data_IF_520516241922
#
_entry.id   IF_520516241922
#
_cell.length_a   1.000
_cell.length_b   1.000
_cell.length_c   1.000
_cell.angle_alpha   90.00
_cell.angle_beta   90.00
_cell.angle_gamma   90.00
#
_symmetry.space_group_name_H-M   'P 1'
#
loop_
_entity.id
_entity.type
_entity.pdbx_description
1 polymer ?
#
# COMPACT_ATOMS: atom_id res chain seq x y z
N UNK A 1 -12.23 2.49 8.09
CA UNK A 1 -13.07 1.32 8.69
C UNK A 1 -13.42 2.02 10.01
N UNK A 2 -14.17 2.47 10.96
CA UNK A 2 -14.53 3.05 12.24
C UNK A 2 -14.53 2.39 13.46
N UNK A 3 -14.32 2.64 14.55
CA UNK A 3 -14.38 1.98 15.82
C UNK A 3 -15.69 0.52 15.62
N UNK A 4 -16.50 0.79 14.90
CA UNK A 4 -18.04 0.22 15.32
C UNK A 4 -17.83 -1.30 14.60
N UNK A 5 -16.29 -1.29 13.20
CA UNK A 5 -16.43 -2.25 12.59
C UNK A 5 -15.18 -3.65 13.63
N UNK A 6 -15.07 -3.06 14.45
CA UNK A 6 -14.15 -3.99 15.42
C UNK A 6 -14.77 -4.40 16.35
N UNK A 7 -16.15 -3.67 16.83
CA UNK A 7 -17.32 -4.26 17.82
C UNK A 7 -18.22 -5.15 16.79
N UNK A 8 -18.47 -4.80 15.88
CA UNK A 8 -18.97 -6.07 14.76
C UNK A 8 -18.30 -7.07 14.76
N UNK A 9 -16.93 -6.63 14.02
CA UNK A 9 -15.70 -8.37 14.16
C UNK A 9 -15.83 -9.09 15.38
N UNK A 10 -16.12 -8.17 16.87
CA UNK A 10 -16.24 -9.57 18.13
C UNK A 10 -17.68 -9.89 18.11
N UNK A 11 -18.79 -9.25 17.88
CA UNK A 11 -19.78 -9.98 17.28
C UNK A 11 -20.05 -11.21 16.97
N UNK A 12 -19.24 -11.00 15.81
CA UNK A 12 -19.71 -12.18 14.54
C UNK A 12 -18.27 -13.04 14.27
N UNK A 13 -17.70 -13.11 16.12
CA UNK A 13 -16.24 -13.99 16.05
C UNK A 13 -16.11 -15.28 15.55
N UNK A 14 -17.47 -15.59 15.62
CA UNK A 14 -17.44 -17.22 15.16
C UNK A 14 -17.41 -16.94 13.73
N UNK A 15 -18.59 -16.87 13.07
CA UNK A 15 -18.73 -15.98 11.50
C UNK A 15 -17.05 -16.12 10.92
N UNK A 16 -16.65 -14.87 11.16
CA UNK A 16 -15.48 -14.61 10.93
C UNK A 16 -14.47 -15.69 11.34
N UNK A 17 -14.28 -16.21 11.86
CA UNK A 17 -13.49 -17.68 12.43
C UNK A 17 -13.30 -18.70 11.09
N UNK A 18 -14.74 -18.60 10.95
CA UNK A 18 -15.28 -19.59 10.00
C UNK A 18 -15.04 -18.87 7.87
N UNK A 19 -14.88 -17.69 7.82
CA UNK A 19 -14.52 -16.99 6.92
C UNK A 19 -13.03 -17.06 6.61
N UNK A 20 -12.08 -16.64 7.79
CA UNK A 20 -10.81 -17.30 7.57
C UNK A 20 -10.09 -18.73 7.63
N UNK A 21 -11.28 -19.55 8.18
CA UNK A 21 -10.50 -20.99 7.44
C UNK A 21 -10.99 -21.32 5.87
N UNK A 22 -11.82 -19.83 5.27
CA UNK A 22 -12.09 -20.41 4.24
C UNK A 22 -13.56 -21.01 3.56
N UNK A 23 -14.35 -21.44 4.52
CA UNK A 23 -15.72 -22.03 4.47
C UNK A 23 -16.60 -21.06 3.97
N UNK A 24 -16.32 -20.26 2.75
CA UNK A 24 -17.10 -19.17 1.87
C UNK A 24 -18.80 -19.79 2.04
N UNK A 25 -18.41 -20.53 1.40
CA UNK A 25 -20.04 -20.87 0.73
C UNK A 25 -21.17 -21.13 1.98
N UNK A 26 -20.65 -21.61 3.00
CA UNK A 26 -21.12 -21.75 4.23
C UNK A 26 -21.73 -20.41 5.08
N UNK A 27 -20.46 -19.64 5.04
CA UNK A 27 -20.24 -18.52 5.91
C UNK A 27 -21.51 -17.27 5.05
N UNK A 28 -21.63 -17.28 3.69
CA UNK A 28 -22.23 -16.51 2.92
C UNK A 28 -23.73 -16.70 3.28
N UNK A 29 -24.40 -18.17 3.54
CA UNK A 29 -25.36 -18.63 3.64
C UNK A 29 -26.00 -18.31 5.20
N UNK A 30 -25.05 -18.30 6.17
CA UNK A 30 -24.89 -17.48 7.08
C UNK A 30 -25.47 -15.90 7.47
N UNK A 31 -24.28 -15.20 6.24
CA UNK A 31 -24.62 -13.85 6.28
C UNK A 31 -25.98 -13.52 5.92
N UNK A 32 -26.28 -13.97 4.87
CA UNK A 32 -27.84 -13.94 4.26
C UNK A 32 -28.96 -13.94 5.07
N UNK A 33 -28.49 -15.23 6.23
CA UNK A 33 -29.66 -15.61 7.23
C UNK A 33 -29.68 -14.51 8.33
N UNK A 34 -28.74 -13.53 8.48
CA UNK A 34 -28.32 -12.92 9.22
C UNK A 34 -28.70 -11.71 8.59
N UNK A 35 -28.63 -10.90 7.61
CA UNK A 35 -28.98 -9.83 7.35
C UNK A 35 -30.57 -9.97 6.73
N UNK A 36 -31.49 -10.80 6.86
CA UNK A 36 -32.61 -10.77 6.63
C UNK A 36 -33.52 -10.92 8.44
N UNK A 37 -32.69 -11.31 9.13
CA UNK A 37 -33.04 -10.57 10.42
C UNK A 37 -33.25 -8.97 10.85
N UNK A 38 -34.61 -9.10 11.58
CA UNK A 38 -34.66 -7.40 12.05
C UNK A 38 -33.91 -6.96 13.03
N UNK A 39 -32.81 -7.44 13.69
CA UNK A 39 -32.00 -7.17 15.10
C UNK A 39 -30.72 -6.46 14.28
N UNK A 40 -30.44 -6.57 13.47
CA UNK A 40 -29.00 -5.98 13.08
C UNK A 40 -29.19 -4.13 12.83
N UNK A 41 -28.16 -3.69 13.68
CA UNK A 41 -28.14 -2.21 13.05
C UNK A 41 -27.53 -2.17 11.51
N UNK A 42 -27.69 -0.71 11.24
CA UNK A 42 -27.17 -0.78 9.88
C UNK A 42 -25.62 -0.54 9.54
N UNK A 43 -24.78 -0.67 10.40
CA UNK A 43 -23.76 -1.02 10.40
C UNK A 43 -23.10 -1.91 10.28
N UNK A 44 -23.82 -2.46 11.35
CA UNK A 44 -23.57 -4.78 11.17
C UNK A 44 -23.88 -4.81 10.43
N UNK A 45 -25.18 -4.67 9.20
CA UNK A 45 -25.13 -4.91 7.96
C UNK A 45 -24.45 -4.44 6.90
N UNK A 46 -24.27 -2.97 7.15
CA UNK A 46 -22.78 -3.03 5.80
C UNK A 46 -21.61 -3.72 6.28
N UNK A 47 -21.22 -3.78 7.60
CA UNK A 47 -20.03 -5.31 7.81
C UNK A 47 -20.87 -6.17 7.23
N UNK A 48 -21.72 -6.79 7.73
CA UNK A 48 -21.77 -8.16 7.07
C UNK A 48 -21.88 -8.50 5.38
N UNK A 49 -22.25 -7.32 4.03
CA UNK A 49 -22.23 -6.90 3.36
C UNK A 49 -21.05 -7.27 2.76
N UNK A 50 -19.79 -6.55 3.94
CA UNK A 50 -18.60 -6.37 3.15
C UNK A 50 -17.74 -7.39 3.42
N UNK A 51 -18.72 -8.08 4.18
CA UNK A 51 -17.86 -9.77 4.66
C UNK A 51 -18.06 -10.49 3.52
N UNK A 52 -18.88 -10.57 2.90
CA UNK A 52 -19.60 -10.88 1.42
C UNK A 52 -18.35 -10.49 0.49
N UNK A 53 -18.32 -9.27 -0.24
CA UNK A 53 -17.34 -9.01 -0.18
C UNK A 53 -15.93 -9.22 -0.64
N UNK A 54 -15.33 -9.29 0.40
CA UNK A 54 -14.03 -9.54 1.04
C UNK A 54 -13.75 -10.97 0.62
N UNK A 55 -14.52 -12.34 1.04
CA UNK A 55 -14.51 -13.28 0.02
C UNK A 55 -15.03 -13.39 -1.06
N UNK A 56 -15.58 -12.26 -1.53
CA UNK A 56 -14.82 -12.77 -3.58
C UNK A 56 -14.09 -12.14 -3.54
N UNK A 57 -13.39 -11.10 -2.88
CA UNK A 57 -12.13 -10.57 -3.07
C UNK A 57 -10.88 -11.59 -3.07
N UNK A 58 -11.26 -12.83 -2.19
CA UNK A 58 -10.25 -13.32 -1.71
C UNK A 58 -10.48 -14.76 -2.69
N UNK A 59 -11.45 -14.85 -3.48
CA UNK A 59 -11.39 -15.74 -4.36
C UNK A 59 -10.83 -14.83 -5.33
N UNK A 60 -10.67 -13.41 -6.08
CA UNK A 60 -9.69 -13.39 -7.08
C UNK A 60 -8.76 -13.45 -6.32
N UNK A 61 -8.20 -13.15 -5.20
CA UNK A 61 -6.62 -13.25 -5.29
C UNK A 61 -6.15 -14.81 -5.28
N UNK A 62 -6.92 -15.44 -4.74
CA UNK A 62 -6.47 -17.25 -4.76
C UNK A 62 -6.86 -17.99 -6.28
N UNK A 63 -6.58 -18.04 -7.15
CA UNK A 63 -7.13 -18.40 -7.90
C UNK A 63 -6.07 -19.68 -8.78
N UNK A 64 -4.53 -19.75 -8.38
CA UNK A 64 -3.98 -20.48 -9.10
C UNK A 64 -3.87 -22.08 -8.58
N UNK A 65 -3.56 -23.24 -9.29
CA UNK A 65 -3.42 -23.68 -8.85
C UNK A 65 -1.96 -24.79 -8.55
N UNK A 66 -2.19 -26.13 -7.77
CA UNK A 66 -0.87 -26.46 -7.36
C UNK A 66 0.77 -26.56 -9.01
N UNK A 67 -0.56 -26.95 -9.98
CA UNK A 67 -0.11 -27.46 -11.43
C UNK A 67 0.66 -26.24 -11.87
N UNK A 68 0.37 -25.07 -11.38
CA UNK A 68 0.51 -23.33 -12.00
C UNK A 68 1.92 -23.16 -11.39
N UNK A 69 1.92 -23.65 -9.94
CA UNK A 69 3.61 -23.53 -9.27
C UNK A 69 4.42 -24.37 -10.06
N UNK A 70 4.52 -25.86 -9.92
CA UNK A 70 4.91 -26.82 -10.66
C UNK A 70 5.59 -26.00 -12.10
N UNK A 71 4.88 -25.97 -12.84
CA UNK A 71 5.23 -25.55 -14.40
C UNK A 71 6.07 -24.34 -14.19
N UNK A 72 5.62 -23.49 -13.12
CA UNK A 72 6.76 -21.69 -13.38
C UNK A 72 7.97 -22.55 -12.15
N UNK A 73 7.50 -23.48 -11.43
CA UNK A 73 8.78 -23.66 -10.55
C UNK A 73 9.78 -24.37 -11.45
N UNK A 74 9.51 -25.59 -12.42
CA UNK A 74 10.31 -25.85 -12.84
C UNK A 74 11.84 -25.26 -14.41
N UNK A 75 11.48 -24.00 -14.63
CA UNK A 75 11.97 -23.22 -15.43
C UNK A 75 13.39 -23.23 -14.54
N UNK A 76 13.14 -23.07 -12.98
CA UNK A 76 14.36 -22.84 -12.33
C UNK A 76 14.86 -23.75 -11.86
N UNK A 77 13.78 -24.65 -11.03
CA UNK A 77 14.41 -26.08 -10.39
C UNK A 77 13.65 -27.29 -11.34
N UNK A 78 14.21 -28.61 -12.26
CA UNK A 78 13.74 -28.84 -13.20
C UNK A 78 12.94 -30.06 -12.13
N UNK A 79 13.49 -30.88 -11.29
CA UNK A 79 13.01 -31.80 -10.22
C UNK A 79 12.25 -31.39 -9.01
N UNK A 80 11.17 -30.24 -9.27
CA UNK A 80 10.24 -30.01 -8.19
C UNK A 80 9.26 -31.26 -8.07
N UNK A 81 9.02 -31.30 -6.72
CA UNK A 81 8.22 -32.88 -6.56
C UNK A 81 7.66 -32.04 -5.09
N UNK A 82 6.26 -33.15 -5.06
CA UNK A 82 5.34 -32.12 -3.86
C UNK A 82 5.97 -32.47 -2.57
N UNK A 83 7.30 -32.80 -2.44
CA UNK A 83 7.57 -33.03 -0.93
C UNK A 83 8.17 -31.62 -0.75
N UNK A 84 8.83 -30.53 -2.04
CA UNK A 84 9.21 -29.63 -2.05
C UNK A 84 8.28 -28.33 -1.83
N UNK A 85 7.01 -28.92 -2.27
CA UNK A 85 5.90 -27.95 -2.45
C UNK A 85 5.27 -27.95 -0.82
N UNK A 86 5.31 -29.27 -0.27
CA UNK A 86 5.13 -28.97 1.08
C UNK A 86 5.59 -28.42 2.48
N UNK A 87 7.28 -28.47 1.87
CA UNK A 87 7.89 -27.58 2.26
C UNK A 87 8.01 -26.26 2.59
N UNK A 88 7.61 -25.68 1.28
CA UNK A 88 7.10 -24.12 0.58
C UNK A 88 5.91 -23.79 1.30
N UNK A 89 5.24 -24.59 1.46
CA UNK A 89 3.62 -24.59 2.32
C UNK A 89 4.21 -24.06 3.66
N UNK A 90 5.07 -25.15 4.51
CA UNK A 90 5.14 -25.26 5.59
C UNK A 90 5.90 -24.24 6.23
N UNK A 91 6.96 -23.73 5.54
CA UNK A 91 7.83 -22.67 5.56
C UNK A 91 7.09 -21.17 5.59
N UNK A 92 5.86 -20.89 5.33
CA UNK A 92 5.35 -19.63 4.56
C UNK A 92 5.89 -19.04 3.23
N UNK A 93 6.72 -19.56 2.66
CA UNK A 93 7.43 -19.08 1.29
C UNK A 93 6.34 -19.25 -0.07
N UNK A 94 5.28 -20.01 0.47
CA UNK A 94 4.36 -20.85 -1.17
C UNK A 94 2.78 -20.43 -0.20
N UNK A 95 2.24 -19.23 -0.07
CA UNK A 95 1.12 -18.85 0.16
C UNK A 95 0.17 -19.51 -0.29
N UNK A 96 -1.05 -19.85 0.17
CA UNK A 96 -2.25 -20.92 0.13
C UNK A 96 -3.26 -20.56 0.72
N UNK A 97 -4.43 -20.72 0.50
CA UNK A 97 -6.12 -20.95 1.03
C UNK A 97 -6.14 -22.26 1.00
N UNK A 98 -7.13 -22.66 1.91
CA UNK A 98 -8.30 -23.77 1.40
C UNK A 98 -9.65 -23.24 1.17
N UNK A 99 -10.20 -22.32 -0.09
CA UNK A 99 -11.22 -22.38 0.07
C UNK A 99 -12.45 -23.48 -0.52
N UNK A 100 -13.51 -23.79 0.08
CA UNK A 100 -14.81 -24.53 0.26
C UNK A 100 -14.07 -25.78 0.08
N UNK A 101 -12.69 -25.84 1.05
CA UNK A 101 -12.21 -27.65 0.69
C UNK A 101 -11.43 -27.49 -0.70
N UNK A 102 -11.26 -26.21 -1.37
CA UNK A 102 -10.46 -26.71 -2.45
C UNK A 102 -9.00 -25.91 -2.14
N UNK A 103 -7.81 -26.56 -2.09
CA UNK A 103 -6.18 -25.60 -2.16
C UNK A 103 -6.31 -24.55 -3.23
N UNK A 104 -6.05 -23.35 -2.76
CA UNK A 104 -5.96 -22.44 -4.00
C UNK A 104 -4.57 -21.58 -3.23
N UNK A 105 -3.85 -21.26 -4.93
CA UNK A 105 -2.42 -20.34 -3.88
C UNK A 105 -2.78 -19.01 -4.61
N UNK A 106 -1.98 -18.25 -3.99
CA UNK A 106 -2.55 -16.52 -3.89
C UNK A 106 -1.81 -16.90 -5.72
N UNK A 107 -2.45 -15.26 -6.56
CA UNK A 107 -1.85 -14.92 -7.78
C UNK A 107 -0.71 -14.86 -7.78
N UNK A 108 -0.01 -14.30 -7.16
CA UNK A 108 1.44 -13.98 -6.94
C UNK A 108 2.42 -15.12 -6.38
N UNK A 109 2.07 -16.52 -5.86
CA UNK A 109 2.95 -16.65 -5.09
C UNK A 109 3.76 -17.43 -5.12
N UNK A 110 3.80 -17.73 -6.71
CA UNK A 110 4.89 -18.49 -7.35
C UNK A 110 6.01 -17.69 -7.77
N UNK A 111 5.72 -16.53 -8.24
CA UNK A 111 6.82 -15.49 -8.29
C UNK A 111 7.94 -14.99 -6.90
N UNK A 112 6.69 -14.87 -6.07
CA UNK A 112 6.96 -14.80 -4.42
C UNK A 112 7.73 -16.05 -4.09
N UNK A 113 7.65 -17.08 -4.48
CA UNK A 113 8.19 -18.13 -3.72
C UNK A 113 9.74 -17.69 -4.23
N UNK A 114 10.32 -17.52 -5.17
CA UNK A 114 11.56 -16.87 -5.25
C UNK A 114 12.36 -15.83 -5.34
N UNK A 115 11.24 -14.78 -4.48
CA UNK A 115 11.27 -13.73 -4.07
C UNK A 115 11.96 -13.97 -2.07
N UNK A 116 11.05 -14.43 -1.14
CA UNK A 116 11.11 -14.66 0.10
C UNK A 116 11.64 -15.85 0.09
N UNK A 117 11.96 -17.43 -0.45
CA UNK A 117 12.91 -18.57 -0.04
C UNK A 117 14.17 -17.78 -0.97
N UNK A 118 15.01 -17.73 0.27
CA UNK A 118 16.67 -17.64 -0.11
C UNK A 118 17.28 -18.44 -0.87
N UNK A 119 16.73 -19.54 -0.69
CA UNK A 119 18.01 -20.49 -2.02
C UNK A 119 17.31 -21.03 -2.68
N UNK A 120 16.31 -20.78 -3.18
CA UNK A 120 15.54 -20.46 -4.65
C UNK A 120 15.95 -18.97 -5.28
N UNK A 121 15.55 -18.12 -4.42
CA UNK A 121 16.38 -17.04 -4.79
C UNK A 121 17.65 -16.77 -5.70
N UNK A 122 18.81 -17.65 -4.49
CA UNK A 122 19.87 -17.77 -5.03
C UNK A 122 20.03 -18.17 -6.51
N UNK A 123 18.89 -19.77 -6.82
CA UNK A 123 18.59 -20.67 -8.00
C UNK A 123 18.41 -19.67 -8.96
N UNK A 124 17.56 -19.16 -8.93
CA UNK A 124 17.11 -17.97 -9.72
C UNK A 124 18.43 -17.00 -10.49
N UNK A 125 19.04 -16.29 -9.37
CA UNK A 125 19.99 -15.27 -9.59
C UNK A 125 21.25 -16.12 -10.18
N UNK A 126 21.53 -17.80 -10.24
CA UNK A 126 22.81 -18.12 -10.43
C UNK A 126 22.17 -17.88 -11.96
N UNK A 127 21.01 -18.41 -12.47
CA UNK A 127 20.50 -18.75 -13.88
C UNK A 127 20.48 -17.60 -15.07
N UNK A 128 19.70 -16.18 -14.29
CA UNK A 128 19.38 -15.45 -14.55
C UNK A 128 20.31 -14.12 -14.78
N UNK A 129 21.47 -14.42 -13.57
CA UNK A 129 22.44 -13.32 -13.41
C UNK A 129 21.60 -12.44 -12.39
N UNK A 130 22.64 -10.98 -12.37
CA UNK A 130 21.76 -10.10 -11.03
C UNK A 130 20.23 -9.66 -11.89
N UNK A 131 19.44 -9.90 -10.61
CA UNK A 131 18.18 -9.50 -10.76
C UNK A 131 17.97 -7.99 -10.49
N UNK A 132 18.60 -7.05 -10.82
CA UNK A 132 18.73 -5.17 -10.87
C UNK A 132 17.87 -4.93 -11.76
N UNK A 133 17.04 -4.10 -11.42
CA UNK A 133 15.72 -3.56 -12.79
C UNK A 133 16.05 -2.00 -12.66
N UNK A 134 15.29 -1.82 -13.50
CA UNK A 134 15.49 -0.59 -14.29
C UNK A 134 16.11 0.75 -12.55
N UNK A 135 15.04 0.58 -11.80
CA UNK A 135 14.88 1.36 -10.35
C UNK A 135 16.50 1.23 -10.03
N UNK A 136 16.68 -0.05 -9.69
CA UNK A 136 18.16 -0.12 -8.97
C UNK A 136 18.82 0.26 -9.65
N UNK A 137 19.28 0.51 -10.95
CA UNK A 137 20.07 1.06 -11.52
C UNK A 137 20.08 2.47 -11.44
N UNK A 138 18.90 3.28 -11.58
CA UNK A 138 18.36 4.07 -11.13
C UNK A 138 19.19 4.56 -10.06
N UNK A 139 18.77 4.25 -9.19
CA UNK A 139 18.76 4.51 -7.53
C UNK A 139 20.63 4.49 -7.12
N UNK A 140 21.24 3.82 -7.71
CA UNK A 140 22.93 3.25 -7.72
C UNK A 140 23.05 4.85 -8.07
N UNK A 141 22.64 4.95 -9.50
CA UNK A 141 23.61 6.26 -9.93
C UNK A 141 23.13 7.63 -9.74
N UNK A 142 21.66 7.59 -9.53
CA UNK A 142 21.16 9.16 -8.72
C UNK A 142 21.11 9.83 -7.69
N UNK A 143 21.21 8.39 -6.50
CA UNK A 143 21.33 9.15 -5.19
C UNK A 143 22.83 9.75 -4.37
N UNK A 144 23.91 8.97 -5.38
CA UNK A 144 24.92 9.85 -4.99
C UNK A 144 25.26 10.96 -5.43
N UNK A 145 24.77 11.22 -6.99
CA UNK A 145 24.24 12.46 -7.43
C UNK A 145 23.63 13.93 -6.73
N UNK A 146 22.14 12.81 -5.95
CA UNK A 146 21.23 14.07 -5.62
C UNK A 146 21.96 14.23 -4.45
N UNK A 147 22.82 13.61 -3.15
CA UNK A 147 23.60 14.10 -1.93
C UNK A 147 24.55 14.82 -2.11
N UNK A 148 25.75 15.10 -3.68
CA UNK A 148 26.60 15.81 -4.15
C UNK A 148 25.93 16.80 -4.31
N UNK A 149 24.67 17.01 -4.82
CA UNK A 149 23.97 18.16 -5.03
C UNK A 149 23.80 18.97 -3.75
N UNK A 150 23.18 18.11 -3.19
CA UNK A 150 23.22 18.81 -1.74
C UNK A 150 23.36 19.49 -0.55
N UNK A 151 24.54 19.28 -0.45
CA UNK A 151 25.93 19.23 -0.16
C UNK A 151 25.12 20.09 1.46
N UNK A 152 24.64 19.56 2.46
CA UNK A 152 24.08 20.19 3.44
C UNK A 152 23.08 21.34 3.16
N UNK A 153 22.44 20.97 2.13
CA UNK A 153 20.97 21.85 1.62
C UNK A 153 20.08 20.46 2.09
N UNK A 154 18.82 21.19 2.35
CA UNK A 154 18.04 20.18 2.50
C UNK A 154 17.15 19.41 1.33
N UNK A 155 17.33 20.86 0.19
CA UNK A 155 16.81 20.30 -0.83
C UNK A 155 16.83 20.97 -2.24
N UNK A 156 17.49 20.52 -3.49
CA UNK A 156 17.47 21.12 -5.13
C UNK A 156 16.72 21.75 -5.67
N UNK A 157 17.24 21.82 -6.63
CA UNK A 157 15.88 22.24 -7.60
C UNK A 157 15.11 21.07 -8.44
N UNK A 158 13.34 21.71 -8.23
CA UNK A 158 12.62 20.74 -8.85
C UNK A 158 12.47 19.94 -9.69
N UNK A 159 12.05 18.99 -10.00
CA UNK A 159 12.04 18.25 -11.46
C UNK A 159 10.14 18.62 -11.98
N UNK A 160 10.24 18.43 -13.09
CA UNK A 160 8.92 19.49 -13.42
C UNK A 160 8.35 18.10 -13.98
N UNK A 161 7.04 17.53 -13.61
CA UNK A 161 6.52 16.53 -14.44
C UNK A 161 5.16 16.45 -14.88
N UNK A 162 4.88 16.08 -15.74
CA UNK A 162 3.77 16.02 -16.62
C UNK A 162 3.10 14.78 -16.68
N UNK A 163 1.76 14.57 -16.63
CA UNK A 163 1.29 13.12 -16.69
C UNK A 163 0.32 12.71 -17.48
N UNK A 164 -0.25 12.00 -18.40
CA UNK A 164 -1.55 11.63 -18.33
C UNK A 164 -2.25 10.62 -18.01
N UNK A 165 -3.24 10.54 -17.25
CA UNK A 165 -3.91 9.48 -16.22
C UNK A 165 -5.23 9.03 -16.85
N UNK A 166 -5.40 7.72 -17.10
CA UNK A 166 -7.41 7.39 -17.79
C UNK A 166 -7.36 6.25 -17.14
N UNK A 167 -8.77 6.22 -16.85
CA UNK A 167 -9.43 4.90 -16.58
C UNK A 167 -10.72 4.79 -17.35
N UNK A 168 -10.72 3.52 -17.69
CA UNK A 168 -11.33 2.76 -18.41
C UNK A 168 -12.33 1.49 -18.27
N UNK A 169 -13.45 2.06 -17.75
CA UNK A 169 -13.85 0.76 -17.49
C UNK A 169 -14.77 0.11 -18.57
N UNK A 170 -14.91 -1.08 -17.76
CA UNK A 170 -14.57 -1.98 -19.67
C UNK A 170 -16.54 -2.12 -19.90
N UNK A 171 -16.76 -2.30 -21.49
CA UNK A 171 -18.16 -2.28 -22.05
C UNK A 171 -19.18 -3.13 -20.79
N UNK A 172 -20.60 -2.57 -21.11
CA UNK A 172 -21.32 -3.04 -20.55
C UNK A 172 -21.07 -3.73 -18.60
N UNK A 173 -19.65 -3.20 -18.31
CA UNK A 173 -20.16 -3.28 -16.59
C UNK A 173 -20.97 -2.58 -16.28
N UNK A 174 -21.81 -1.57 -16.81
CA UNK A 174 -22.49 -0.33 -15.50
C UNK A 174 -24.16 -0.48 -17.03
N UNK A 175 -24.81 -0.53 -17.07
CA UNK A 175 -26.10 -0.33 -17.69
C UNK A 175 -26.12 1.10 -18.98
N UNK A 176 -26.67 1.33 -19.78
CA UNK A 176 -26.90 2.08 -20.72
C UNK A 176 -27.23 3.61 -19.88
N UNK A 177 -27.04 4.67 -20.11
CA UNK A 177 -27.23 5.88 -19.63
C UNK A 177 -27.21 5.80 -17.88
N UNK A 178 -26.46 4.94 -17.50
CA UNK A 178 -26.12 4.98 -16.06
C UNK A 178 -25.54 6.03 -15.35
N UNK A 179 -25.45 6.82 -14.41
CA UNK A 179 -23.94 7.77 -14.39
C UNK A 179 -23.05 6.56 -13.35
N UNK A 180 -21.72 6.72 -13.86
CA UNK A 180 -20.55 6.30 -13.05
C UNK A 180 -19.88 7.65 -12.57
N UNK A 181 -19.68 7.04 -11.58
CA UNK A 181 -19.02 8.03 -10.73
C UNK A 181 -17.01 7.98 -10.28
N UNK A 182 -16.36 8.71 -10.84
CA UNK A 182 -15.05 8.12 -10.98
C UNK A 182 -14.31 9.44 -10.02
N UNK A 183 -13.60 8.81 -8.53
CA UNK A 183 -12.40 9.57 -7.85
C UNK A 183 -11.52 9.04 -8.65
N UNK A 184 -10.32 9.82 -8.96
CA UNK A 184 -9.38 9.42 -9.49
C UNK A 184 -7.69 10.22 -8.30
N UNK A 185 -6.63 9.40 -8.83
CA UNK A 185 -5.44 10.09 -7.79
C UNK A 185 -5.24 11.71 -8.38
N UNK A 186 -5.28 12.62 -7.55
CA UNK A 186 -4.77 13.92 -8.06
C UNK A 186 -3.44 14.13 -7.06
N UNK A 187 -2.16 14.81 -7.92
CA UNK A 187 -1.64 15.44 -6.66
C UNK A 187 -1.65 16.33 -5.46
N UNK A 188 -1.50 15.90 -4.56
CA UNK A 188 -1.75 17.08 -3.53
C UNK A 188 -0.73 18.44 -3.77
N UNK A 189 -1.86 19.26 -3.37
CA UNK A 189 -1.20 20.61 -3.94
C UNK A 189 -0.33 21.49 -2.78
N UNK A 190 -0.49 21.07 -1.25
CA UNK A 190 -0.36 21.63 -0.24
C UNK A 190 1.00 20.78 0.48
N UNK A 191 1.59 20.38 -0.08
CA UNK A 191 3.25 20.28 0.09
C UNK A 191 3.98 20.59 -0.01
N UNK A 192 5.09 20.93 1.01
CA UNK A 192 6.48 21.11 0.89
C UNK A 192 6.96 21.10 -0.89
N UNK A 193 7.23 19.43 -0.71
CA UNK A 193 7.99 19.14 -1.51
C UNK A 193 7.25 19.09 -2.79
N UNK A 194 6.23 19.00 -2.87
CA UNK A 194 5.32 18.83 -4.22
C UNK A 194 4.18 20.09 -4.71
N UNK A 195 4.16 20.98 -5.52
CA UNK A 195 4.28 22.78 -5.78
C UNK A 195 3.62 22.49 -7.64
N UNK A 196 3.12 23.64 -7.64
CA UNK A 196 3.28 24.25 -8.86
C UNK A 196 1.96 22.82 -9.22
N UNK A 197 0.98 22.45 -8.71
CA UNK A 197 0.18 21.35 -9.46
C UNK A 197 -0.50 22.20 -10.29
N UNK A 198 -1.04 21.86 -11.80
CA UNK A 198 -1.48 22.34 -12.89
C UNK A 198 -2.73 21.65 -13.71
N UNK A 199 -3.68 21.82 -13.20
CA UNK A 199 -4.48 20.51 -14.63
C UNK A 199 -4.53 21.31 -16.18
N UNK A 200 -4.04 20.87 -16.53
CA UNK A 200 -3.80 20.69 -17.72
C UNK A 200 -5.21 20.70 -19.11
N UNK A 201 -5.92 19.67 -18.77
CA UNK A 201 -7.01 18.97 -19.77
C UNK A 201 -8.01 18.00 -18.56
N UNK A 202 -9.00 17.67 -18.81
CA UNK A 202 -9.88 16.70 -18.31
C UNK A 202 -11.13 16.04 -19.87
N UNK A 203 -10.86 15.10 -19.81
CA UNK A 203 -12.17 14.77 -21.02
C UNK A 203 -13.37 14.66 -20.30
N UNK A 204 -13.98 15.65 -19.32
CA UNK A 204 -15.22 16.01 -19.12
C UNK A 204 -15.52 17.81 -18.98
N UNK A 205 -16.76 18.27 -19.09
CA UNK A 205 -17.00 19.59 -18.86
C UNK A 205 -16.98 19.20 -17.18
N UNK A 206 -17.31 18.64 -16.84
CA UNK A 206 -17.70 19.22 -14.94
C UNK A 206 -16.72 18.10 -14.18
N UNK A 207 -15.86 18.66 -13.02
CA UNK A 207 -14.50 17.91 -12.23
C UNK A 207 -15.25 19.16 -11.24
N UNK A 208 -14.47 18.03 -10.09
CA UNK A 208 -14.79 18.72 -8.72
C UNK A 208 -13.47 18.05 -8.16
N UNK A 209 -12.47 18.76 -7.73
CA UNK A 209 -11.13 18.47 -6.68
C UNK A 209 -11.21 18.73 -5.77
N UNK A 210 -10.64 17.81 -4.66
CA UNK A 210 -10.63 17.87 -3.15
C UNK A 210 -10.30 18.44 -2.38
N UNK A 211 -11.03 18.90 -1.41
CA UNK A 211 -10.00 20.35 -0.75
C UNK A 211 -8.81 19.93 -0.12
N UNK A 212 -8.06 20.88 0.41
CA UNK A 212 -7.06 20.75 1.00
C UNK A 212 -6.85 20.07 2.68
N UNK A 213 -8.18 20.40 2.90
CA UNK A 213 -8.00 18.83 4.29
C UNK A 213 -8.37 17.36 4.19
N UNK A 214 -8.72 17.28 2.81
CA UNK A 214 -8.39 15.61 2.41
C UNK A 214 -7.43 15.26 2.77
N UNK A 215 -6.83 13.69 3.33
CA UNK A 215 -5.87 13.19 3.25
C UNK A 215 -5.63 12.36 1.85
N UNK A 216 -6.74 11.76 0.61
CA UNK A 216 -6.78 11.35 -0.05
C UNK A 216 -7.06 12.16 -1.21
N UNK A 217 -5.75 13.05 -2.03
CA UNK A 217 -6.32 13.81 -2.76
C UNK A 217 -6.86 13.42 -4.17
N UNK A 218 -8.13 14.01 -4.90
CA UNK A 218 -8.43 13.33 -6.19
C UNK A 218 -9.17 14.20 -6.56
N UNK A 219 -9.14 13.81 -8.34
CA UNK A 219 -10.04 14.66 -8.93
C UNK A 219 -11.42 14.06 -9.57
N UNK A 220 -12.72 14.38 -8.90
CA UNK A 220 -14.34 13.99 -8.95
C UNK A 220 -14.51 13.80 -10.28
N UNK A 221 -15.21 12.80 -11.05
CA UNK A 221 -15.73 13.45 -12.07
C UNK A 221 -17.20 12.33 -12.64
N UNK A 222 -18.25 12.39 -13.34
CA UNK A 222 -19.31 11.89 -13.64
C UNK A 222 -19.44 11.73 -15.21
N UNK A 223 -19.85 10.45 -15.94
CA UNK A 223 -20.03 9.89 -16.69
C UNK A 223 -20.91 8.92 -17.23
N UNK A 224 -21.82 9.40 -17.85
CA UNK A 224 -23.26 8.19 -18.34
C UNK A 224 -22.19 6.94 -18.91
N UNK A 225 -22.05 5.59 -18.46
CA UNK A 225 -21.98 4.55 -19.45
C UNK A 225 -22.54 4.20 -20.62
N UNK A 226 -22.22 3.92 -21.96
CA UNK A 226 -22.60 3.29 -22.89
C UNK A 226 -22.90 2.31 -23.38
N UNK A 227 -23.89 1.64 -23.74
CA UNK A 227 -23.83 0.38 -24.07
C UNK A 227 -22.91 0.11 -25.65
N UNK A 228 -22.25 -0.80 -25.48
CA UNK A 228 -21.18 -1.35 -26.31
C UNK A 228 -20.11 -0.58 -26.05
N UNK A 229 -19.79 0.22 -25.37
CA UNK A 229 -18.50 0.82 -25.43
C UNK A 229 -17.98 1.16 -24.12
N UNK A 230 -16.51 1.10 -23.46
CA UNK A 230 -15.92 1.66 -22.88
C UNK A 230 -16.42 2.70 -22.38
N UNK A 231 -16.65 3.01 -20.96
CA UNK A 231 -16.27 4.24 -20.23
C UNK A 231 -15.25 5.03 -19.78
N UNK A 232 -14.91 6.14 -20.54
CA UNK A 232 -13.19 6.33 -20.19
C UNK A 232 -13.20 7.73 -19.38
N UNK A 233 -12.60 7.93 -18.29
CA UNK A 233 -12.12 8.95 -17.60
C UNK A 233 -10.98 9.16 -17.70
N UNK A 234 -9.88 10.70 -18.30
CA UNK A 234 -9.11 11.15 -18.72
C UNK A 234 -8.58 12.72 -18.06
N UNK A 235 -7.59 12.50 -17.45
CA UNK A 235 -6.68 14.24 -17.25
C UNK A 235 -5.64 14.65 -17.39
N UNK A 236 -5.12 15.76 -17.72
CA UNK A 236 -3.48 15.62 -17.33
C UNK A 236 -3.37 16.74 -16.47
N UNK A 237 -2.21 16.47 -15.68
CA UNK A 237 -1.39 17.68 -14.76
C UNK A 237 -0.46 17.13 -15.00
N UNK A 238 0.46 18.58 -14.50
CA UNK A 238 1.64 19.10 -14.68
C UNK A 238 1.70 19.54 -13.00
N UNK A 239 3.19 19.25 -12.09
CA UNK A 239 3.30 19.55 -11.22
C UNK A 239 4.68 19.45 -11.05
N UNK A 240 5.25 19.94 -9.93
CA UNK A 240 6.90 20.32 -9.80
C UNK A 240 7.12 19.50 -7.87
N UNK A 241 8.41 18.50 -8.36
CA UNK A 241 8.34 17.62 -7.22
C UNK A 241 10.22 18.11 -6.91
N UNK A 242 10.74 18.64 -5.47
CA UNK A 242 11.82 18.44 -4.95
C UNK A 242 12.27 17.36 -4.09
N UNK A 243 13.73 16.49 -4.60
CA UNK A 243 14.30 15.71 -3.91
C UNK A 243 14.82 16.47 -2.25
N UNK A 244 14.28 15.82 -1.09
CA UNK A 244 14.85 16.24 0.44
C UNK A 244 15.67 15.06 0.49
N UNK A 245 16.51 15.71 1.87
CA UNK A 245 17.24 14.89 2.78
C UNK A 245 17.56 15.84 4.15
N UNK A 246 17.24 14.95 5.23
CA UNK A 246 17.58 15.58 6.03
C UNK A 246 18.47 15.07 7.04
N UNK A 247 19.89 15.62 7.12
CA UNK A 247 21.07 15.05 7.86
C UNK A 247 20.56 15.63 9.36
N UNK A 248 20.58 14.00 10.32
CA UNK A 248 19.52 14.38 11.60
C UNK A 248 21.05 13.91 12.87
N UNK A 249 21.58 14.21 12.99
CA UNK A 249 22.34 14.24 14.43
C UNK A 249 21.51 13.78 15.44
N UNK A 250 21.93 12.40 16.02
CA UNK A 250 20.81 11.60 17.13
C UNK A 250 20.52 12.50 18.48
N UNK A 251 22.05 13.05 18.57
CA UNK A 251 22.08 14.14 19.85
C UNK A 251 21.11 15.73 19.75
N UNK A 252 20.56 16.01 18.82
CA UNK A 252 19.82 17.27 18.34
C UNK A 252 18.14 16.50 18.75
N UNK A 253 18.38 15.06 18.95
CA UNK A 253 16.49 14.93 19.46
C UNK A 253 16.42 14.57 20.88
N UNK A 254 15.78 16.11 20.65
CA UNK A 254 14.73 16.26 22.02
C UNK A 254 13.59 15.53 22.16
N UNK A 255 12.99 15.91 23.17
CA UNK A 255 11.81 14.92 24.29
C UNK A 255 10.72 15.57 23.26
N UNK A 256 9.66 14.51 22.90
CA UNK A 256 8.47 15.20 22.78
C UNK A 256 7.74 16.34 23.55
N UNK A 257 6.73 17.07 23.01
CA UNK A 257 5.80 17.60 24.11
C UNK A 257 4.33 16.55 23.60
N UNK A 258 4.56 15.71 24.44
CA UNK A 258 3.43 14.48 24.50
C UNK A 258 2.20 15.55 24.55
N UNK A 259 2.52 16.64 25.16
CA UNK A 259 0.17 17.10 25.08
C UNK A 259 -0.15 17.59 24.16
N UNK A 260 1.15 17.40 22.68
CA UNK A 260 0.65 18.22 21.56
C UNK A 260 -0.50 17.57 20.63
N UNK A 261 -1.54 17.92 20.27
CA UNK A 261 -2.28 17.04 19.69
C UNK A 261 -1.48 16.13 18.13
N UNK A 262 -0.47 16.67 17.27
CA UNK A 262 0.31 15.80 16.56
C UNK A 262 0.76 14.33 17.22
N UNK A 263 1.17 15.27 18.80
CA UNK A 263 2.06 13.57 18.98
C UNK A 263 0.77 12.56 19.58
N UNK A 264 -0.26 13.35 20.72
CA UNK A 264 -1.70 12.32 20.76
C UNK A 264 -1.96 11.57 19.14
N UNK A 265 -2.09 12.34 18.24
CA UNK A 265 -2.97 11.74 16.89
C UNK A 265 -1.61 10.85 16.15
N UNK A 266 -0.83 11.03 16.24
CA UNK A 266 0.53 9.97 15.42
C UNK A 266 1.17 8.86 16.07
N UNK A 267 1.11 8.79 17.43
CA UNK A 267 1.39 7.86 18.46
C UNK A 267 0.50 6.88 18.49
N UNK A 268 -1.21 6.70 18.49
CA UNK A 268 -2.28 6.17 19.17
C UNK A 268 -2.23 5.05 17.80
N UNK A 269 -2.69 3.71 18.42
CA UNK A 269 -3.60 2.62 17.55
C UNK A 269 -4.45 2.97 16.54
N UNK A 270 -4.77 3.29 15.65
CA UNK A 270 -5.53 3.49 14.58
C UNK A 270 -5.99 1.95 13.74
N UNK A 271 -7.30 1.78 14.35
CA UNK A 271 -7.90 0.19 14.08
C UNK A 271 -8.29 0.30 12.51
N UNK A 272 -8.41 -0.67 11.10
CA UNK A 272 -7.64 -2.14 11.53
C UNK A 272 -6.33 -2.32 11.58
N UNK A 273 -5.41 -1.35 11.00
CA UNK A 273 -3.84 -2.15 10.58
C UNK A 273 -3.20 -1.28 11.63
N UNK A 274 -3.40 -0.72 12.65
CA UNK A 274 -2.24 0.12 13.47
C UNK A 274 -2.76 -0.49 14.69
N UNK A 275 -2.54 -1.22 15.30
CA UNK A 275 -2.91 -2.11 16.64
C UNK A 275 -1.73 -2.56 17.24
N UNK A 276 -1.41 -2.30 18.66
CA UNK A 276 -0.33 -2.83 19.23
C UNK A 276 -0.43 -4.28 19.97
N UNK A 277 -0.24 -5.09 19.04
CA UNK A 277 -0.94 -6.38 19.67
C UNK A 277 0.17 -7.22 20.47
N UNK A 278 0.23 -8.46 21.04
CA UNK A 278 1.51 -8.61 21.66
C UNK A 278 2.73 -9.52 20.74
N UNK A 279 2.47 -9.71 19.64
CA UNK A 279 3.17 -9.87 18.46
C UNK A 279 4.26 -8.36 18.15
N UNK A 280 3.36 -7.03 17.91
CA UNK A 280 4.44 -6.40 17.92
C UNK A 280 4.83 -5.72 18.74
N UNK A 281 4.35 -5.58 20.46
CA UNK A 281 4.69 -5.45 21.60
C UNK A 281 6.31 -6.32 21.75
N UNK A 282 6.76 -7.65 21.62
CA UNK A 282 7.71 -8.64 21.26
C UNK A 282 8.31 -8.23 20.10
N UNK A 283 8.15 -8.21 19.05
CA UNK A 283 9.33 -7.76 18.54
C UNK A 283 9.65 -6.40 18.29
N UNK A 284 9.21 -5.53 18.48
CA UNK A 284 9.85 -4.32 18.99
C UNK A 284 10.37 -4.26 20.10
N UNK A 285 10.85 -5.25 21.32
CA UNK A 285 11.38 -5.26 22.27
C UNK A 285 12.83 -6.07 21.79
N UNK A 286 12.67 -6.63 21.09
CA UNK A 286 14.04 -7.71 19.94
C UNK A 286 14.32 -6.33 19.44
N UNK A 287 14.01 -5.74 18.94
CA UNK A 287 14.32 -4.38 17.83
C UNK A 287 15.19 -3.92 18.83
N UNK A 288 14.34 -2.76 19.30
CA UNK A 288 14.97 -1.44 20.31
C UNK A 288 16.14 -2.22 21.30
N UNK A 289 15.83 -3.22 22.26
CA UNK A 289 16.50 -3.37 23.45
C UNK A 289 16.22 -2.42 24.57
N UNK A 290 17.04 -1.91 25.23
CA UNK A 290 17.42 -0.60 25.73
C UNK A 290 16.99 0.75 25.07
N UNK A 291 17.22 1.00 24.31
CA UNK A 291 17.62 2.54 23.69
C UNK A 291 16.27 3.07 23.20
N UNK A 292 16.44 3.87 24.29
CA UNK A 292 15.20 5.51 24.22
C UNK A 292 15.29 6.60 23.32
N UNK A 293 16.23 6.66 22.56
CA UNK A 293 16.60 7.74 21.60
C UNK A 293 15.24 7.40 20.40
N UNK A 294 14.81 8.23 20.00
CA UNK A 294 13.49 8.11 18.85
C UNK A 294 13.74 7.84 17.67
N UNK A 295 15.35 8.43 17.32
CA UNK A 295 16.25 8.54 15.53
C UNK A 295 16.62 6.92 16.14
N UNK A 296 17.68 6.52 16.77
CA UNK A 296 18.30 5.51 16.89
C UNK A 296 16.87 4.06 17.04
N UNK A 297 15.81 4.57 17.75
CA UNK A 297 14.76 3.47 17.70
C UNK A 297 14.32 3.74 16.06
N UNK A 298 13.93 4.33 15.78
CA UNK A 298 13.21 4.41 14.17
C UNK A 298 14.39 3.75 13.34
N UNK A 299 15.56 4.27 13.18
CA UNK A 299 16.57 3.29 12.35
C UNK A 299 16.75 1.89 12.78
N UNK A 300 16.30 1.50 13.98
CA UNK A 300 16.78 0.24 13.99
C UNK A 300 15.72 -0.66 13.83
N UNK A 301 14.26 0.12 13.07
CA UNK A 301 13.38 -0.46 13.49
C UNK A 301 13.61 -0.53 11.70
N UNK A 302 14.01 0.37 10.90
CA UNK A 302 13.90 0.40 9.61
C UNK A 302 15.39 -0.46 9.14
N UNK A 303 16.01 -0.78 9.67
CA UNK A 303 17.06 -1.64 9.35
C UNK A 303 16.82 -3.21 9.43
N UNK A 304 15.95 -3.31 10.57
CA UNK A 304 15.57 -4.49 10.97
C UNK A 304 14.27 -5.21 9.78
N UNK A 305 13.56 -4.38 9.81
CA UNK A 305 12.88 -4.53 8.19
C UNK A 305 13.50 -4.49 6.83
N UNK A 306 14.41 -4.11 6.80
CA UNK A 306 14.97 -4.37 5.30
C UNK A 306 15.65 -5.20 5.43
N UNK A 307 16.56 -6.05 6.60
CA UNK A 307 17.24 -7.09 6.69
C UNK A 307 16.33 -8.49 6.68
N UNK A 308 14.79 -8.58 7.45
CA UNK A 308 14.06 -9.43 7.58
C UNK A 308 12.84 -9.56 6.65
N UNK A 309 12.20 -8.79 6.00
CA UNK A 309 11.25 -8.50 5.43
C UNK A 309 11.58 -8.23 3.53
N UNK A 310 11.72 -9.33 3.44
CA UNK A 310 11.99 -9.27 1.89
C UNK A 310 10.18 -8.62 1.22
N UNK A 311 10.90 -7.99 -0.47
CA UNK A 311 9.64 -7.65 -0.99
C UNK A 311 8.78 -8.88 -1.67
N UNK A 312 7.73 -8.78 -1.60
CA UNK A 312 6.77 -9.86 -2.10
C UNK A 312 5.52 -9.54 -2.44
N UNK A 313 5.14 -9.46 -3.65
CA UNK A 313 4.00 -8.72 -3.76
C UNK A 313 2.59 -9.35 -3.32
N UNK A 314 1.58 -8.49 -2.63
CA UNK A 314 0.80 -8.37 -1.82
C UNK A 314 -0.97 -8.77 -2.66
N UNK A 315 -1.33 -9.32 -1.88
CA UNK A 315 -3.00 -9.79 -1.69
C UNK A 315 -3.73 -7.88 -1.74
N UNK A 316 -4.45 -7.92 -2.29
CA UNK A 316 -5.11 -6.82 -2.20
C UNK A 316 -5.93 -6.30 -0.83
N UNK A 317 -4.92 -5.15 -0.33
CA UNK A 317 -5.33 -5.00 1.14
C UNK A 317 -6.65 -4.60 1.55
N UNK A 318 -7.62 -4.06 0.64
CA UNK A 318 -9.48 -4.94 1.03
C UNK A 318 -9.31 -6.51 1.71
N UNK A 319 -8.41 -7.05 1.42
CA UNK A 319 -8.59 -8.75 1.89
C UNK A 319 -8.38 -8.57 3.10
N UNK A 320 -7.18 -7.91 3.77
CA UNK A 320 -6.31 -8.10 4.63
C UNK A 320 -7.70 -7.33 6.24
N UNK A 321 -7.32 -8.09 7.51
CA UNK A 321 -8.05 -7.77 8.47
C UNK A 321 -7.20 -6.34 8.94
N UNK A 322 -5.86 -7.14 9.14
CA UNK A 322 -4.60 -6.03 9.71
C UNK A 322 -3.72 -6.30 8.74
N UNK A 323 -2.79 -5.24 8.37
CA UNK A 323 -2.05 -5.43 7.58
C UNK A 323 -0.32 -5.34 8.44
N UNK A 324 -0.37 -4.52 9.51
CA UNK A 324 0.47 -5.15 10.37
C UNK A 324 1.25 -6.50 10.75
N UNK A 325 0.11 -6.97 11.25
CA UNK A 325 -0.14 -8.07 11.58
C UNK A 325 0.19 -8.98 11.13
N UNK A 326 -0.35 -9.12 9.21
CA UNK A 326 -0.15 -10.08 8.54
C UNK A 326 1.64 -9.32 7.69
N UNK A 327 2.13 -8.64 8.36
CA UNK A 327 3.50 -8.45 7.78
C UNK A 327 4.07 -9.56 8.97
N UNK A 328 3.90 -9.31 10.22
CA UNK A 328 4.31 -10.64 11.40
C UNK A 328 4.35 -11.94 10.95
N UNK A 329 3.24 -12.61 10.62
CA UNK A 329 2.71 -13.75 10.28
C UNK A 329 3.37 -14.44 9.15
N UNK A 330 3.52 -13.48 7.71
CA UNK A 330 4.03 -13.92 7.10
C UNK A 330 5.48 -13.76 6.23
N UNK A 331 5.94 -12.58 7.09
CA UNK A 331 7.70 -12.20 7.44
C UNK A 331 8.07 -11.50 5.80
N UNK A 332 6.74 -11.43 5.07
CA UNK A 332 7.40 -10.57 4.10
C UNK A 332 6.06 -9.72 3.45
N UNK A 333 6.45 -8.66 2.71
CA UNK A 333 5.23 -7.61 2.38
C UNK A 333 5.96 -6.77 1.12
N UNK A 334 4.94 -5.91 0.76
CA UNK A 334 4.92 -4.83 -0.89
C UNK A 334 5.28 -3.72 0.08
N UNK A 335 5.59 -2.58 -0.51
CA UNK A 335 5.78 -1.06 -0.23
C UNK A 335 4.51 -1.00 1.15
N UNK A 336 3.19 -1.07 0.81
CA UNK A 336 2.60 -0.38 1.98
C UNK A 336 2.59 -1.77 2.82
N UNK A 337 2.51 -2.71 2.98
CA UNK A 337 2.80 -3.96 4.43
C UNK A 337 3.93 -3.54 5.12
N UNK A 338 5.02 -3.39 4.48
CA UNK A 338 6.86 -2.93 5.17
C UNK A 338 5.96 -1.76 5.60
N UNK A 339 5.35 -0.54 5.11
CA UNK A 339 5.13 0.86 5.36
C UNK A 339 4.27 0.70 6.83
N UNK A 340 3.28 -0.15 6.65
CA UNK A 340 2.43 -0.07 7.75
C UNK A 340 2.65 -0.90 8.68
N UNK A 341 3.70 -2.03 8.85
CA UNK A 341 4.77 -2.18 9.96
C UNK A 341 5.43 -1.64 10.78
N UNK A 342 6.42 -0.76 10.11
CA UNK A 342 7.19 0.66 10.25
C UNK A 342 6.26 1.10 11.18
N UNK A 343 5.72 1.86 10.85
CA UNK A 343 4.39 3.36 11.24
C UNK A 343 4.22 2.64 12.88
N UNK A 344 3.89 1.32 12.69
CA UNK A 344 2.96 0.55 13.90
C UNK A 344 3.72 0.62 15.16
N UNK A 345 5.58 -0.12 14.56
CA UNK A 345 6.24 -0.42 15.49
C UNK A 345 6.96 1.35 15.81
N UNK A 346 6.98 2.11 15.19
CA UNK A 346 7.45 3.34 15.46
C UNK A 346 6.83 4.13 16.60
N UNK A 347 5.16 4.14 16.17
CA UNK A 347 3.90 4.18 17.34
C UNK A 347 4.00 3.95 18.27
N UNK A 348 4.08 2.33 18.59
CA UNK A 348 4.37 2.00 19.75
C UNK A 348 5.49 2.15 20.79
N UNK A 349 6.48 3.03 20.28
CA UNK A 349 7.74 3.39 20.37
C UNK A 349 7.26 5.06 20.97
N UNK A 350 6.12 5.22 20.69
CA UNK A 350 5.93 6.56 21.56
C UNK A 350 6.74 7.43 19.56
N UNK A 351 6.47 7.22 18.86
CA UNK A 351 7.91 7.99 17.63
C UNK A 351 6.64 8.40 16.84
N UNK A 352 6.14 9.97 16.76
CA UNK A 352 4.81 10.37 15.95
C UNK A 352 5.27 9.45 14.30
N UNK A 353 4.16 8.81 13.89
CA UNK A 353 4.53 8.65 12.34
C UNK A 353 3.36 8.86 11.22
N UNK A 354 3.47 8.17 10.13
CA UNK A 354 1.86 8.87 9.43
C UNK A 354 2.22 7.61 8.04
N UNK A 355 1.09 7.69 7.46
CA UNK A 355 1.78 7.28 6.04
C UNK A 355 1.55 7.89 4.76
N UNK A 356 2.25 7.84 3.94
CA UNK A 356 1.70 8.73 2.50
C UNK A 356 1.47 7.71 1.37
N UNK A 357 1.11 8.05 0.27
CA UNK A 357 1.28 7.31 -1.00
C UNK A 357 1.09 7.42 -2.04
N UNK A 358 0.99 7.34 -3.15
CA UNK A 358 0.97 7.74 -4.57
C UNK A 358 1.50 7.19 -6.02
N UNK A 359 2.47 7.74 -6.17
CA UNK A 359 2.78 6.96 -7.66
C UNK A 359 4.54 7.16 -7.53
N UNK A 360 5.40 6.25 -7.78
CA UNK A 360 6.50 6.27 -8.36
C UNK A 360 6.96 6.51 -9.60
N UNK A 361 7.33 7.75 -10.06
CA UNK A 361 7.63 7.84 -11.42
C UNK A 361 9.06 8.11 -11.90
N UNK A 362 9.63 7.21 -11.86
CA UNK A 362 10.78 6.91 -12.21
C UNK A 362 10.56 6.90 -13.84
N UNK A 363 11.49 7.00 -14.74
CA UNK A 363 11.90 6.92 -15.99
C UNK A 363 12.01 5.33 -16.52
N UNK A 364 10.94 4.88 -16.97
CA UNK A 364 11.02 3.64 -17.27
C UNK A 364 10.22 2.77 -16.22
N UNK A 365 10.53 3.01 -14.89
CA UNK A 365 9.40 2.60 -13.91
C UNK A 365 8.15 3.56 -13.46
N UNK A 366 7.64 3.15 -13.55
CA UNK A 366 6.21 4.15 -13.07
C UNK A 366 5.17 3.35 -12.41
N UNK A 367 4.65 3.17 -11.04
CA UNK A 367 4.17 2.37 -10.28
C UNK A 367 3.67 2.92 -9.48
N UNK A 368 2.58 2.27 -8.77
CA UNK A 368 1.71 2.49 -7.28
C UNK A 368 3.43 2.73 -6.34
N UNK A 369 3.23 3.14 -5.40
CA UNK A 369 3.98 3.15 -4.53
C UNK A 369 3.56 3.94 -2.53
N UNK A 370 3.89 3.05 -2.02
CA UNK A 370 3.46 3.30 -0.59
C UNK A 370 4.52 3.64 0.88
N UNK A 371 4.81 4.84 1.03
CA UNK A 371 6.17 4.97 2.13
C UNK A 371 5.54 5.51 3.18
N UNK A 372 6.41 6.23 4.38
CA UNK A 372 5.93 6.83 5.36
C UNK A 372 6.41 8.22 5.90
N UNK A 373 6.29 8.87 6.79
CA UNK A 373 6.59 10.21 7.31
C UNK A 373 7.02 9.43 9.36
N UNK A 374 8.24 10.14 9.42
CA UNK A 374 8.59 10.00 10.61
C UNK A 374 8.37 11.51 11.59
N UNK A 375 8.15 11.70 12.64
CA UNK A 375 8.27 13.35 13.44
C UNK A 375 9.09 13.01 14.39
N UNK A 376 10.08 14.69 14.18
CA UNK A 376 11.07 14.74 15.63
C UNK A 376 10.35 16.29 16.07
N UNK A 377 10.35 16.09 17.28
CA UNK A 377 10.35 17.64 17.79
C UNK A 377 11.46 18.12 17.08
N UNK A 378 11.26 19.85 16.93
CA UNK A 378 12.20 20.68 16.49
C UNK A 378 13.03 20.81 14.74
N UNK A 379 12.77 19.30 13.85
CA UNK A 379 12.90 19.33 13.01
C UNK A 379 11.85 19.23 12.17
N UNK A 380 10.76 18.00 12.55
CA UNK A 380 9.45 18.10 11.84
C UNK A 380 8.96 16.76 11.28
N UNK A 381 8.57 16.81 9.80
CA UNK A 381 7.46 15.17 9.10
C UNK A 381 9.26 15.33 8.44
N UNK A 382 9.96 14.18 8.35
CA UNK A 382 10.57 13.31 7.99
C UNK A 382 10.44 12.33 6.46
N UNK A 383 10.60 12.08 5.96
CA UNK A 383 10.35 11.12 5.14
C UNK A 383 11.07 9.67 4.95
N UNK A 384 10.03 8.73 5.23
CA UNK A 384 10.66 6.91 5.35
C UNK A 384 10.04 6.24 4.47
N UNK A 385 11.27 5.28 3.82
CA UNK A 385 10.38 4.48 2.55
C UNK A 385 11.29 2.70 2.66
N UNK A 386 10.34 2.25 3.47
CA UNK A 386 10.74 0.81 3.71
C UNK A 386 11.07 -0.17 2.87
N UNK A 387 10.55 0.38 1.48
CA UNK A 387 10.41 -0.26 0.51
C UNK A 387 11.67 -0.52 -0.77
N UNK A 388 12.08 0.66 -0.83
CA UNK A 388 13.10 1.45 -1.25
C UNK A 388 14.69 1.20 -0.29
N UNK A 389 14.37 1.03 1.31
CA UNK A 389 15.03 0.30 2.00
C UNK A 389 16.75 0.74 2.34
N UNK A 390 17.70 -0.14 2.21
CA UNK A 390 19.06 0.49 2.67
C UNK A 390 19.51 0.22 1.08
N UNK A 391 20.47 1.09 0.42
CA UNK A 391 20.99 1.20 -0.51
C UNK A 391 22.42 0.25 -0.44
N UNK A 392 23.16 -0.41 -1.49
CA UNK A 392 24.08 -0.64 -1.38
C UNK A 392 25.36 0.59 -1.48
N UNK A 393 25.57 1.02 -0.45
CA UNK A 393 26.76 1.81 -0.77
C UNK A 393 27.86 1.91 0.93
N UNK A 394 28.76 2.15 0.74
CA UNK A 394 30.03 2.39 1.89
C UNK A 394 29.48 3.78 2.09
N UNK A 395 29.12 5.23 1.82
CA UNK A 395 28.63 5.91 2.34
C UNK A 395 27.40 5.94 2.84
N UNK A 396 27.51 6.40 4.72
CA UNK A 396 26.35 6.06 4.98
C UNK A 396 25.37 6.85 5.20
N UNK A 397 25.38 8.21 4.30
CA UNK A 397 24.20 9.07 4.17
C UNK A 397 23.67 8.40 2.85
N UNK A 398 24.03 8.00 1.79
CA UNK A 398 23.62 7.05 0.71
C UNK A 398 22.80 6.08 0.75
N UNK A 399 23.75 5.11 2.15
CA UNK A 399 23.17 3.63 2.79
C UNK A 399 21.87 3.85 3.10
N UNK A 400 21.85 5.23 3.91
CA UNK A 400 20.51 5.56 4.93
C UNK A 400 19.48 6.73 3.96
N UNK A 401 19.52 6.56 2.47
CA UNK A 401 18.96 7.58 1.91
C UNK A 401 17.70 8.26 2.10
N UNK A 402 17.29 6.31 2.07
CA UNK A 402 14.95 6.38 2.10
C UNK A 402 15.17 6.53 3.60
N UNK A 403 15.99 6.52 4.70
CA UNK A 403 15.46 7.25 6.27
C UNK A 403 15.91 8.29 5.97
N UNK A 404 14.57 9.14 6.60
CA UNK A 404 15.20 10.72 6.45
C UNK A 404 15.24 11.31 4.49
N UNK A 405 15.19 11.02 3.68
CA UNK A 405 14.92 11.16 2.34
C UNK A 405 14.40 10.59 1.42
N UNK A 406 13.94 11.17 0.05
CA UNK A 406 13.00 10.91 -1.20
C UNK A 406 13.51 11.74 -2.05
N UNK A 407 13.34 10.79 -3.30
CA UNK A 407 14.07 11.59 -4.55
C UNK A 407 12.47 12.29 -5.16
N UNK A 408 13.14 13.10 -6.35
CA UNK A 408 11.85 13.62 -7.05
C UNK A 408 10.91 12.84 -7.89
N UNK A 409 10.56 11.68 -7.58
CA UNK A 409 9.63 11.04 -8.40
C UNK A 409 8.88 9.82 -7.54
N UNK A 410 8.66 10.87 -6.31
CA UNK A 410 7.94 10.06 -5.24
C UNK A 410 6.51 10.94 -5.18
N UNK A 411 5.59 10.89 -6.49
CA UNK A 411 4.09 11.85 -6.41
C UNK A 411 3.19 11.28 -5.05
N UNK A 412 2.81 12.25 -4.85
CA UNK A 412 1.88 12.25 -3.20
C UNK A 412 1.04 12.40 -3.90
N UNK A 413 0.47 11.39 -3.53
CA UNK A 413 -1.96 11.51 -3.76
C UNK A 413 -2.27 11.56 -2.09
N UNK A 414 -1.24 10.63 -1.18
CA UNK A 414 -2.50 10.04 0.30
C UNK A 414 -1.44 10.96 0.65
N UNK A 415 -1.82 11.49 2.00
CA UNK A 415 -1.35 12.15 3.38
C UNK A 415 -1.52 11.48 4.24
N UNK A 416 -2.38 9.98 4.39
CA UNK A 416 -2.96 9.21 5.33
C UNK A 416 -3.29 8.17 5.07
N UNK A 417 -3.69 7.19 5.38
CA UNK A 417 -3.98 5.98 5.04
C UNK A 417 -5.86 6.02 5.49
N UNK A 418 -6.91 5.04 4.40
CA UNK A 418 -8.37 5.41 4.60
C UNK A 418 -9.17 6.33 4.72
N UNK A 419 -8.72 7.30 4.76
CA UNK A 419 -9.64 8.87 4.33
C UNK A 419 -10.80 8.79 3.70
N UNK A 420 -11.62 9.29 3.86
CA UNK A 420 -13.08 9.43 3.18
C UNK A 420 -13.01 10.64 1.74
N UNK A 421 -12.97 10.24 0.87
CA UNK A 421 -13.42 11.23 -0.27
C UNK A 421 -14.03 12.17 -0.59
N UNK A 422 -14.14 13.56 -1.12
CA UNK A 422 -15.24 14.30 -1.30
C UNK A 422 -15.15 14.62 -2.86
N UNK A 423 -16.60 14.33 -3.37
CA UNK A 423 -17.65 14.05 -2.54
C UNK A 423 -17.44 12.61 -1.51
N UNK A 424 -18.36 12.30 -0.88
CA UNK A 424 -18.36 11.15 -0.60
C UNK A 424 -18.47 10.20 -1.46
N UNK A 425 -18.11 9.03 -1.14
CA UNK A 425 -18.58 7.47 -1.77
C UNK A 425 -19.80 6.76 -0.81
N UNK A 426 -20.51 6.12 -2.03
CA UNK A 426 -21.79 5.90 -1.13
C UNK A 426 -21.70 4.07 -0.79
N UNK A 427 -20.81 3.42 -1.35
CA UNK A 427 -20.28 2.05 -1.31
C UNK A 427 -18.71 2.20 -0.94
N UNK A 428 -18.78 0.64 0.02
CA UNK A 428 -17.11 0.38 0.36
C UNK A 428 -15.81 0.68 -1.12
N UNK A 429 -14.89 1.06 -0.33
CA UNK A 429 -13.92 1.46 -1.77
C UNK A 429 -13.57 -0.02 -2.06
N UNK A 430 -12.87 -0.19 -3.39
CA UNK A 430 -12.14 -1.17 -3.62
C UNK A 430 -10.63 -1.66 -3.27
N UNK A 431 -10.34 -0.39 -3.03
CA UNK A 431 -8.74 -0.20 -2.04
C UNK A 431 -9.47 0.54 -0.90
N UNK A 432 -9.15 -0.32 0.34
CA UNK A 432 -9.62 0.31 2.17
C UNK A 432 -8.47 0.95 2.04
N UNK A 433 -6.97 1.20 1.82
CA UNK A 433 -6.43 2.19 2.66
C UNK A 433 -5.73 2.67 2.02
N UNK A 434 -4.99 2.58 0.65
CA UNK A 434 -4.14 3.84 0.01
C UNK A 434 -5.35 4.14 -1.23
N UNK A 435 -5.13 5.12 -1.72
CA UNK A 435 -5.64 5.73 -2.83
C UNK A 435 -4.78 5.80 -4.02
N UNK A 436 -4.37 4.82 -5.15
CA UNK A 436 -3.40 5.30 -5.90
C UNK A 436 -3.92 4.76 -7.41
N UNK A 437 -5.03 3.64 -7.38
CA UNK A 437 -5.72 3.51 -8.82
C UNK A 437 -6.66 4.36 -9.31
N UNK A 438 -7.39 5.10 -8.62
CA UNK A 438 -8.94 5.68 -8.38
C UNK A 438 -10.09 4.71 -7.59
N UNK A 439 -11.09 5.28 -7.65
CA UNK A 439 -11.99 4.63 -7.45
C UNK A 439 -13.39 4.59 -7.96
N UNK A 440 -14.42 3.85 -8.30
CA UNK A 440 -15.68 3.84 -9.05
C UNK A 440 -16.70 3.44 -8.38
N UNK A 441 -17.85 3.79 -8.89
CA UNK A 441 -19.21 3.47 -8.29
C UNK A 441 -20.08 3.75 -9.15
N UNK A 442 -21.47 3.40 -9.32
CA UNK A 442 -22.76 3.68 -10.26
C UNK A 442 -24.09 3.09 -8.76
N UNK A 443 -25.17 3.66 -9.76
CA UNK A 443 -26.22 3.40 -8.29
C UNK A 443 -26.25 2.13 -7.82
N UNK A 444 -25.96 1.11 -8.38
CA UNK A 444 -25.91 -0.09 -8.49
C UNK A 444 -25.23 -0.76 -7.55
N UNK A 445 -23.89 -0.28 -7.04
CA UNK A 445 -22.59 -0.39 -6.38
C UNK A 445 -20.92 -0.37 -6.81
N UNK A 446 -20.47 -0.50 -5.93
CA UNK A 446 -18.70 -0.37 -6.65
C UNK A 446 -18.83 -0.74 -7.11
N UNK A 447 -17.69 -0.51 -8.53
CA UNK A 447 -17.00 -1.20 -9.36
C UNK A 447 -15.58 -1.60 -9.01
N UNK A 448 -15.36 -2.60 -8.63
CA UNK A 448 -14.18 -3.31 -8.06
C UNK A 448 -12.77 -3.59 -9.62
N UNK A 449 -11.90 -3.57 -9.42
CA UNK A 449 -10.70 -3.24 -10.05
C UNK A 449 -10.95 -4.32 -11.40
N UNK A 450 -11.70 -5.94 -11.05
CA UNK A 450 -11.85 -6.45 -11.98
C UNK A 450 -12.73 -5.78 -13.47
N UNK A 451 -13.57 -5.01 -13.04
CA UNK A 451 -14.47 -4.09 -13.79
C UNK A 451 -13.92 -2.76 -14.79
N UNK A 452 -12.65 -2.88 -14.98
CA UNK A 452 -12.36 -1.65 -15.40
C UNK A 452 -10.45 -1.23 -15.30
N UNK A 453 -9.47 -0.91 -16.25
CA UNK A 453 -8.28 -0.77 -16.27
C UNK A 453 -7.92 0.66 -15.72
N UNK A 454 -6.54 1.04 -15.92
CA UNK A 454 -5.76 2.21 -15.13
C UNK A 454 -4.76 2.17 -16.03
N UNK A 455 -4.32 3.46 -16.63
CA UNK A 455 -3.23 3.77 -16.78
C UNK A 455 -2.25 5.16 -17.16
N UNK A 456 -0.81 5.21 -17.23
CA UNK A 456 -0.13 6.48 -16.81
C UNK A 456 1.11 6.47 -17.27
N UNK A 457 0.86 8.00 -18.23
CA UNK A 457 2.09 8.09 -19.42
C UNK A 457 2.54 9.35 -18.82
N UNK A 458 4.00 8.92 -18.73
CA UNK A 458 4.79 10.85 -17.76
C UNK A 458 5.88 11.59 -18.67
N UNK A 459 5.87 12.88 -18.81
CA UNK A 459 6.66 13.40 -19.55
C UNK A 459 7.35 14.27 -18.45
N UNK A 460 9.06 14.02 -18.38
CA UNK A 460 9.56 14.62 -18.12
C UNK A 460 10.08 16.02 -17.86
N UNK A 461 9.80 17.27 -17.70
CA UNK A 461 9.83 18.38 -18.39
C UNK A 461 11.54 18.92 -17.62
N UNK A 462 11.72 19.75 -18.85
CA UNK A 462 13.40 20.60 -18.23
C UNK A 462 13.11 21.55 -17.90
#
# INVERSE_FOLDING_TARGET
MSITSIFAQQKFEQLISEIDKGNFSNSEKAIDSLLISSELSFEEKSYLRFEKERMNRIRLDFQKSKQDIINFSKEFLPDVNDEMILNWEKDGSLEFMIIDGEKKYFNRSHTNLFRINKELRKIKESKLGTLKDSLDFYLEKNIPNILDKLKNKESINPQKIKFTYTVSVKPNMVPNNEIIRAWLPFPVEYNSRQSEVRLISVNNDQYVLSGKNQKHSSIYLEKAAKENEPTIFEYSVEYSAKPLKYFVDAKEIIGYNKESDLYKTYVKESAPHILFSEEIKLLSNEIIGEEENPYIIAKKIFTWINDNIPWAGAREYSTLRNISDYCIDRMHGDCGIKTLLFITLCRYNGIPARWQSGWMLHPGNVNLHDWGEIYFEGIGWIPVDQSFGIIDSEIEDAKYFFFGGTDQFHMIVNEDYSDQFYPQKNYERSETVDFQRGELEWRGGNLYFDKWNYNMKVEYLN
#
